data_IF_468978292352
#
_entry.id   IF_468978292352
#
_cell.length_a   1.000
_cell.length_b   1.000
_cell.length_c   1.000
_cell.angle_alpha   90.00
_cell.angle_beta   90.00
_cell.angle_gamma   90.00
#
_symmetry.space_group_name_H-M   'P 1'
#
loop_
_entity.id
_entity.type
_entity.pdbx_description
1 polymer ?
#
# COMPACT_ATOMS: atom_id res chain seq x y z
N UNK A 1 -6.35 20.43 13.20
CA UNK A 1 -6.70 20.46 14.72
C UNK A 1 -5.78 19.77 15.35
N UNK A 2 -4.91 20.07 16.22
CA UNK A 2 -3.70 19.26 17.24
C UNK A 2 -4.68 19.17 18.99
N UNK A 3 -4.58 17.55 18.87
CA UNK A 3 -4.78 16.86 20.41
C UNK A 3 -3.53 17.06 21.22
N UNK A 4 -3.48 17.45 22.18
CA UNK A 4 -2.55 17.36 23.14
C UNK A 4 -2.61 15.65 23.86
N UNK A 5 -1.54 14.79 23.49
CA UNK A 5 -1.81 13.18 24.17
C UNK A 5 -0.61 13.20 24.84
N UNK A 6 -0.42 12.26 26.07
CA UNK A 6 0.63 12.28 26.64
C UNK A 6 0.96 10.54 26.10
N UNK A 7 2.30 10.09 25.56
CA UNK A 7 2.45 8.71 25.26
C UNK A 7 3.47 8.44 25.96
N UNK A 8 3.71 7.63 26.11
CA UNK A 8 4.80 6.36 26.87
C UNK A 8 5.79 6.08 25.89
N UNK A 9 7.30 6.49 25.76
CA UNK A 9 8.05 6.11 25.02
C UNK A 9 9.48 4.92 25.73
N UNK A 10 10.06 3.99 24.95
CA UNK A 10 11.06 3.73 25.90
C UNK A 10 12.23 4.63 25.84
N UNK A 11 13.03 4.79 26.70
CA UNK A 11 14.38 5.76 27.06
C UNK A 11 15.58 5.94 26.02
N UNK A 12 15.42 4.58 25.44
CA UNK A 12 16.37 4.70 24.09
C UNK A 12 15.44 5.68 22.90
N UNK A 13 13.86 5.25 22.56
CA UNK A 13 13.49 6.47 21.92
C UNK A 13 13.32 8.15 22.12
N UNK A 14 13.57 8.07 23.38
CA UNK A 14 13.16 9.59 23.51
C UNK A 14 14.90 10.01 23.66
N UNK A 15 15.55 9.15 23.80
CA UNK A 15 17.32 9.55 23.41
C UNK A 15 17.40 9.73 22.22
N UNK A 16 16.79 9.26 21.48
CA UNK A 16 17.30 9.01 19.93
C UNK A 16 16.09 10.44 19.19
N UNK A 17 15.37 10.72 19.83
CA UNK A 17 14.23 11.73 19.10
C UNK A 17 14.89 13.07 19.96
N UNK A 18 15.65 12.91 20.80
CA UNK A 18 16.15 14.36 21.26
C UNK A 18 17.58 14.76 20.46
N UNK A 19 18.57 13.52 20.35
CA UNK A 19 19.26 13.26 19.74
C UNK A 19 19.65 14.20 18.27
N UNK A 20 17.80 13.79 17.51
CA UNK A 20 17.71 14.49 16.31
C UNK A 20 16.93 15.82 16.53
N UNK A 21 16.52 16.30 17.68
CA UNK A 21 16.42 17.44 17.73
C UNK A 21 17.44 18.51 17.42
N UNK A 22 18.84 18.22 19.08
CA UNK A 22 19.42 18.62 19.20
C UNK A 22 20.65 18.18 17.55
N UNK A 23 20.87 17.65 16.85
CA UNK A 23 21.12 17.96 15.43
C UNK A 23 20.50 18.92 14.67
N UNK A 24 19.29 19.71 14.81
CA UNK A 24 18.70 20.19 14.29
C UNK A 24 18.20 19.98 13.31
N UNK A 25 17.93 18.37 13.05
CA UNK A 25 16.96 17.78 12.26
C UNK A 25 15.60 17.83 12.24
N UNK A 26 15.30 18.62 13.76
CA UNK A 26 13.87 18.67 13.90
C UNK A 26 13.74 19.77 14.64
N UNK A 27 12.37 20.36 14.61
CA UNK A 27 12.20 21.41 15.83
C UNK A 27 11.74 20.95 17.42
N UNK A 28 11.49 19.35 17.16
CA UNK A 28 10.85 19.28 18.78
C UNK A 28 10.92 17.71 18.17
N UNK A 29 10.96 17.38 20.16
CA UNK A 29 10.58 15.71 20.03
C UNK A 29 8.98 15.42 19.40
N UNK A 30 8.20 16.16 19.56
CA UNK A 30 6.50 15.67 19.10
C UNK A 30 6.79 16.08 17.32
N UNK A 31 7.87 17.02 17.02
CA UNK A 31 7.91 16.74 15.46
C UNK A 31 7.79 15.35 14.99
N UNK A 32 9.38 15.22 15.63
CA UNK A 32 9.85 13.57 15.09
C UNK A 32 8.87 12.54 15.19
N UNK A 33 8.03 12.95 16.41
CA UNK A 33 6.82 11.60 16.37
C UNK A 33 5.42 12.15 15.18
N UNK A 34 5.75 13.32 14.79
CA UNK A 34 4.82 13.21 13.90
C UNK A 34 5.07 12.96 12.16
N UNK A 35 6.45 13.00 12.24
CA UNK A 35 7.32 12.33 11.49
C UNK A 35 6.67 10.68 11.32
N UNK A 36 7.33 10.26 12.16
CA UNK A 36 7.10 8.95 11.99
C UNK A 36 5.74 8.58 12.05
N UNK A 37 4.54 9.15 12.43
CA UNK A 37 3.41 8.60 12.29
C UNK A 37 3.20 9.12 10.63
N UNK A 38 3.52 9.88 10.15
CA UNK A 38 3.12 10.36 8.89
C UNK A 38 3.97 9.25 7.18
N UNK A 39 5.24 8.59 8.11
CA UNK A 39 5.87 7.71 7.42
C UNK A 39 4.69 6.57 7.78
N UNK A 40 4.50 5.78 8.50
CA UNK A 40 3.53 5.01 8.80
C UNK A 40 2.44 4.91 8.22
N UNK A 41 1.95 6.01 8.05
CA UNK A 41 0.44 6.32 7.11
C UNK A 41 1.02 6.22 5.67
N UNK A 42 2.01 7.05 5.65
CA UNK A 42 2.40 6.45 3.91
C UNK A 42 2.64 5.23 3.60
N UNK A 43 3.40 4.55 4.61
CA UNK A 43 3.89 3.24 3.87
C UNK A 43 2.68 1.78 4.42
N UNK A 44 1.51 2.02 5.29
CA UNK A 44 0.09 1.85 5.07
C UNK A 44 -1.02 2.02 4.07
N UNK A 45 -0.65 3.18 3.60
CA UNK A 45 -1.50 3.53 2.51
C UNK A 45 -0.80 3.31 1.03
N UNK A 46 0.34 2.62 1.02
CA UNK A 46 1.25 2.24 -0.09
C UNK A 46 1.02 1.03 -0.08
N UNK A 47 0.83 -0.10 1.28
CA UNK A 47 0.14 -1.10 1.13
C UNK A 47 -1.37 -1.40 0.42
N UNK A 48 -2.42 -0.45 0.99
CA UNK A 48 -3.68 -0.20 0.39
C UNK A 48 -3.93 0.48 -0.90
N UNK A 49 -2.49 0.85 -1.47
CA UNK A 49 -2.61 1.50 -3.14
C UNK A 49 -3.59 0.62 -4.01
N UNK A 50 -4.42 0.70 -4.71
CA UNK A 50 -4.72 -0.24 -5.49
C UNK A 50 -4.10 0.23 -7.16
N UNK A 51 -3.52 0.72 -7.38
CA UNK A 51 -2.50 1.25 -8.32
C UNK A 51 -1.75 0.65 -8.33
N UNK A 52 -0.34 0.72 -7.32
CA UNK A 52 0.47 -0.30 -6.26
C UNK A 52 0.20 -1.58 -6.79
N UNK A 53 -0.80 -2.07 -6.02
CA UNK A 53 -1.30 -3.42 -6.18
C UNK A 53 -1.21 -4.28 -7.44
N UNK A 54 -2.13 -2.88 -8.66
CA UNK A 54 -2.62 -3.39 -10.23
C UNK A 54 -1.43 -3.49 -10.95
N UNK A 55 0.07 -2.20 -10.60
CA UNK A 55 1.04 -2.38 -11.04
C UNK A 55 2.02 -3.77 -10.99
N UNK A 56 2.02 -4.19 -9.86
CA UNK A 56 2.71 -5.13 -9.69
C UNK A 56 2.14 -6.55 -9.68
N UNK A 57 0.65 -6.69 -10.05
CA UNK A 57 -0.09 -7.80 -11.13
C UNK A 57 0.38 -7.50 -12.49
N UNK A 58 0.63 -6.37 -12.99
CA UNK A 58 0.92 -6.58 -14.18
C UNK A 58 2.01 -7.16 -14.55
N UNK A 59 3.46 -6.52 -13.40
CA UNK A 59 4.40 -7.12 -13.79
C UNK A 59 5.05 -8.60 -13.43
N UNK A 60 4.23 -9.04 -12.80
CA UNK A 60 4.21 -10.84 -12.02
C UNK A 60 3.38 -10.99 -13.43
N UNK A 61 2.14 -10.52 -14.46
CA UNK A 61 1.90 -11.14 -15.18
C UNK A 61 2.86 -11.32 -16.73
N UNK A 62 3.52 -10.15 -16.85
CA UNK A 62 4.45 -9.77 -17.64
C UNK A 62 5.36 -10.68 -18.01
N UNK A 63 6.39 -11.77 -16.70
CA UNK A 63 6.84 -12.58 -16.29
C UNK A 63 6.64 -14.00 -16.64
N UNK A 64 5.20 -13.63 -16.93
CA UNK A 64 4.66 -15.38 -17.19
C UNK A 64 4.80 -16.15 -18.53
N UNK A 65 5.43 -17.50 -18.38
CA UNK A 65 5.35 -17.94 -19.91
C UNK A 65 4.38 -17.68 -20.62
N UNK A 66 4.38 -17.65 -21.94
CA UNK A 66 3.52 -17.10 -23.26
C UNK A 66 2.53 -18.38 -23.40
N UNK A 67 2.40 -19.86 -22.58
CA UNK A 67 1.31 -20.25 -22.82
C UNK A 67 0.64 -20.10 -22.14
N UNK A 68 0.30 -19.05 -21.11
CA UNK A 68 -0.20 -18.78 -19.43
C UNK A 68 -0.88 -17.39 -20.57
N UNK A 69 -0.30 -17.11 -20.94
CA UNK A 69 -1.17 -16.07 -21.67
C UNK A 69 -2.55 -16.33 -23.07
N UNK A 70 -3.43 -15.32 -22.13
CA UNK A 70 -4.45 -15.33 -22.77
C UNK A 70 -4.77 -14.76 -24.05
N UNK A 71 -4.54 -15.65 -25.14
CA UNK A 71 -4.72 -15.30 -26.77
C UNK A 71 -6.00 -14.48 -27.08
N UNK A 72 -5.62 -13.24 -27.25
CA UNK A 72 -6.97 -12.32 -27.84
C UNK A 72 -7.53 -13.33 -29.25
N UNK A 73 -6.96 -13.93 -29.72
CA UNK A 73 -7.51 -14.34 -30.90
C UNK A 73 -7.95 -15.78 -31.44
N UNK A 74 -7.51 -16.49 -30.24
CA UNK A 74 -8.00 -18.21 -30.13
C UNK A 74 -8.81 -18.37 -28.67
N UNK A 75 -8.74 -17.36 -27.51
CA UNK A 75 -9.20 -17.48 -26.51
C UNK A 75 -11.32 -17.44 -26.91
N UNK A 76 -11.99 -17.96 -26.15
CA UNK A 76 -13.14 -17.73 -26.50
C UNK A 76 -13.69 -16.84 -24.93
N UNK A 77 -12.84 -16.15 -24.06
CA UNK A 77 -13.12 -15.75 -22.44
C UNK A 77 -14.60 -15.31 -22.66
N UNK A 78 -14.90 -14.11 -23.63
CA UNK A 78 -15.82 -13.43 -23.68
C UNK A 78 -17.12 -13.98 -23.78
N UNK A 79 -17.22 -15.47 -24.61
CA UNK A 79 -18.45 -16.23 -24.74
C UNK A 79 -18.84 -16.84 -23.30
N UNK A 80 -17.28 -17.06 -22.29
CA UNK A 80 -17.93 -18.17 -21.23
C UNK A 80 -18.50 -17.08 -20.60
N UNK A 81 -17.76 -15.75 -20.25
CA UNK A 81 -18.55 -15.16 -19.69
C UNK A 81 -19.70 -14.63 -19.84
N UNK A 82 -20.19 -14.11 -21.21
CA UNK A 82 -21.91 -14.10 -21.38
C UNK A 82 -22.67 -14.97 -21.05
N UNK A 83 -22.03 -16.81 -21.59
CA UNK A 83 -22.60 -17.67 -20.86
C UNK A 83 -23.07 -17.76 -19.27
N UNK A 84 -21.93 -17.13 -18.11
CA UNK A 84 -21.84 -17.08 -16.83
C UNK A 84 -22.93 -16.10 -16.95
N UNK A 85 -22.95 -15.33 -17.18
CA UNK A 85 -23.83 -14.43 -16.85
C UNK A 85 -25.15 -14.28 -17.32
N UNK A 86 -25.53 -15.13 -17.96
CA UNK A 86 -26.68 -15.32 -18.87
C UNK A 86 -27.34 -16.49 -17.74
N UNK A 87 -26.81 -17.85 -17.59
CA UNK A 87 -26.97 -18.73 -16.50
C UNK A 87 -27.48 -17.92 -15.43
N UNK A 88 -26.72 -17.09 -14.69
CA UNK A 88 -26.89 -16.48 -13.61
C UNK A 88 -28.57 -15.80 -13.54
N UNK A 89 -28.33 -14.93 -14.71
CA UNK A 89 -29.96 -14.13 -14.58
C UNK A 89 -31.24 -15.08 -14.68
N UNK A 90 -30.96 -16.46 -15.22
CA UNK A 90 -32.07 -17.28 -15.79
C UNK A 90 -32.55 -18.17 -14.33
N UNK A 91 -31.54 -18.25 -13.16
CA UNK A 91 -31.77 -18.40 -11.99
C UNK A 91 -33.46 -17.49 -11.29
#
# INVERSE_FOLDING_TARGET
MNAKNAVMLSDEDLRYAEELVEDGRFPSVSDVIKEGLSRLRADDQATDDPVAAMADEIRRRAQLPKDQLISMKDDNLFDRVRRRVADSHSK
#
